data_IF_965878152258
#
_entry.id   IF_965878152258
#
_cell.length_a   1.000
_cell.length_b   1.000
_cell.length_c   1.000
_cell.angle_alpha   90.00
_cell.angle_beta   90.00
_cell.angle_gamma   90.00
#
_symmetry.space_group_name_H-M   'P 1'
#
loop_
_entity.id
_entity.type
_entity.pdbx_description
1 polymer ?
#
# COMPACT_ATOMS: atom_id res chain seq x y z
N UNK A 1 -59.67 39.21 -45.02
CA UNK A 1 -59.10 39.19 -43.93
C UNK A 1 -60.05 38.56 -42.95
N UNK A 2 -59.95 37.36 -42.13
CA UNK A 2 -58.52 36.81 -41.26
C UNK A 2 -58.68 35.18 -40.92
N UNK A 3 -58.12 34.06 -41.27
CA UNK A 3 -57.84 33.37 -40.76
C UNK A 3 -57.84 32.84 -39.67
N UNK A 4 -57.98 32.37 -38.63
CA UNK A 4 -57.31 32.00 -37.23
C UNK A 4 -58.03 31.08 -36.29
N UNK A 5 -57.60 29.42 -36.80
CA UNK A 5 -57.60 28.37 -36.25
C UNK A 5 -56.34 28.40 -34.91
N UNK A 6 -56.71 28.70 -33.71
CA UNK A 6 -55.33 27.76 -32.59
C UNK A 6 -55.72 26.82 -32.33
N UNK A 7 -54.58 25.86 -32.52
CA UNK A 7 -54.45 24.81 -32.20
C UNK A 7 -53.25 24.78 -31.31
N UNK A 8 -53.54 24.98 -29.79
CA UNK A 8 -52.74 24.50 -28.48
C UNK A 8 -52.69 23.25 -28.57
N UNK A 9 -51.72 21.87 -28.75
CA UNK A 9 -51.76 20.65 -28.52
C UNK A 9 -50.59 20.65 -27.77
N UNK A 10 -50.64 20.48 -26.36
CA UNK A 10 -49.45 20.42 -25.37
C UNK A 10 -48.38 19.01 -26.14
N UNK A 11 -47.46 19.10 -25.97
CA UNK A 11 -46.40 18.66 -26.07
C UNK A 11 -45.87 18.10 -24.66
N UNK A 12 -46.09 16.60 -24.65
CA UNK A 12 -46.08 15.68 -23.17
C UNK A 12 -44.88 15.34 -23.32
N UNK A 13 -43.91 16.20 -22.49
CA UNK A 13 -42.14 15.52 -22.36
C UNK A 13 -42.50 13.85 -21.33
N UNK A 14 -42.45 13.17 -22.58
CA UNK A 14 -42.54 11.80 -21.77
C UNK A 14 -41.16 11.44 -21.54
N UNK A 15 -40.22 11.91 -20.39
CA UNK A 15 -38.95 10.62 -19.82
C UNK A 15 -38.73 10.95 -18.49
N UNK A 16 -39.84 10.64 -17.50
CA UNK A 16 -39.87 10.13 -16.61
C UNK A 16 -39.49 8.71 -16.30
N UNK A 17 -38.95 7.64 -17.00
CA UNK A 17 -37.99 6.39 -16.76
C UNK A 17 -37.16 6.05 -17.65
N UNK A 18 -36.25 7.20 -17.79
CA UNK A 18 -34.38 6.80 -18.03
C UNK A 18 -34.19 6.11 -16.88
N UNK A 19 -33.42 4.91 -16.69
CA UNK A 19 -32.91 3.79 -15.64
C UNK A 19 -31.53 4.99 -15.44
N UNK A 20 -31.37 5.40 -14.04
CA UNK A 20 -30.17 5.90 -13.81
C UNK A 20 -28.76 4.93 -14.04
N UNK A 21 -28.13 5.40 -14.96
CA UNK A 21 -26.98 4.51 -15.18
C UNK A 21 -25.88 4.97 -13.97
N UNK A 22 -26.11 4.04 -12.87
CA UNK A 22 -25.05 4.38 -12.04
C UNK A 22 -23.65 3.44 -13.06
N UNK A 23 -23.00 4.30 -13.79
CA UNK A 23 -21.83 4.01 -13.97
C UNK A 23 -20.84 3.92 -13.05
N UNK A 24 -20.46 2.55 -12.56
CA UNK A 24 -19.44 2.52 -11.40
C UNK A 24 -18.20 2.62 -12.41
N UNK A 25 -17.60 3.27 -12.02
CA UNK A 25 -16.26 3.89 -12.39
C UNK A 25 -15.57 3.23 -12.03
N UNK A 26 -14.58 2.06 -12.73
CA UNK A 26 -13.50 1.33 -12.11
C UNK A 26 -12.89 1.94 -11.78
N UNK A 27 -12.49 2.05 -10.25
CA UNK A 27 -11.10 3.45 -9.57
C UNK A 27 -9.77 1.55 -10.02
N UNK A 28 -9.37 1.93 -11.17
CA UNK A 28 -8.06 1.05 -10.78
C UNK A 28 -7.32 1.47 -9.61
N UNK A 29 -6.99 0.97 -9.04
CA UNK A 29 -5.92 1.71 -8.16
C UNK A 29 -4.80 1.26 -8.98
N UNK A 30 -3.68 1.71 -9.26
CA UNK A 30 -2.59 1.40 -9.73
C UNK A 30 -1.65 0.75 -8.64
N UNK A 31 -1.62 -0.43 -8.07
CA UNK A 31 -1.11 -0.87 -7.39
C UNK A 31 0.77 -0.95 -7.70
N UNK A 32 1.87 -0.40 -6.97
CA UNK A 32 3.10 -0.26 -7.39
C UNK A 32 3.43 -1.48 -6.36
N UNK A 33 4.71 -2.32 -6.95
CA UNK A 33 5.01 -3.12 -5.73
C UNK A 33 6.42 -2.46 -4.69
N UNK A 34 7.29 -2.55 -4.26
CA UNK A 34 8.28 -2.01 -3.41
C UNK A 34 9.58 -1.90 -4.47
N UNK A 35 10.46 -1.59 -4.02
CA UNK A 35 11.75 -1.50 -4.60
C UNK A 35 12.65 -2.58 -5.03
N UNK A 36 12.57 -3.49 -3.76
CA UNK A 36 13.27 -4.68 -4.08
C UNK A 36 12.17 -5.62 -4.23
N UNK A 37 11.18 -5.79 -4.76
CA UNK A 37 10.73 -6.39 -5.47
C UNK A 37 11.03 -7.29 -6.26
N UNK A 38 11.01 -9.07 -6.53
CA UNK A 38 11.76 -9.10 -7.06
C UNK A 38 13.02 -9.15 -7.28
N UNK A 39 13.60 -8.62 -6.73
CA UNK A 39 15.60 -9.13 -6.30
C UNK A 39 15.91 -9.21 -5.01
N UNK A 40 16.92 -9.50 -4.57
CA UNK A 40 17.24 -9.98 -3.29
C UNK A 40 16.75 -9.07 -2.20
N UNK A 41 16.21 -9.30 -1.45
CA UNK A 41 15.38 -9.39 -0.30
C UNK A 41 16.79 -9.68 0.63
N UNK A 42 17.81 -8.97 1.46
CA UNK A 42 18.71 -9.46 2.44
C UNK A 42 19.05 -8.81 3.22
N UNK A 43 19.35 -8.12 4.50
CA UNK A 43 19.91 -7.36 5.43
C UNK A 43 20.22 -6.24 4.81
N UNK A 44 21.19 -6.43 3.52
CA UNK A 44 21.71 -4.84 3.09
C UNK A 44 20.23 -3.93 2.87
N UNK A 45 19.57 -4.75 1.86
CA UNK A 45 18.51 -3.90 1.41
C UNK A 45 17.22 -3.82 2.51
N UNK A 46 17.36 -4.55 3.43
CA UNK A 46 16.49 -3.79 4.43
C UNK A 46 16.87 -2.92 5.21
N UNK A 47 18.13 -2.79 5.90
CA UNK A 47 18.71 -1.90 5.96
C UNK A 47 18.44 -0.51 5.59
N UNK A 48 18.56 -0.17 3.99
CA UNK A 48 18.78 0.83 3.23
C UNK A 48 16.98 1.14 2.80
N UNK A 49 15.65 -0.03 3.08
CA UNK A 49 14.40 0.67 3.50
C UNK A 49 14.13 1.33 5.08
N UNK A 50 14.96 0.54 5.91
CA UNK A 50 15.26 1.18 7.03
C UNK A 50 15.46 2.75 7.17
N UNK A 51 16.40 2.89 6.64
CA UNK A 51 17.02 4.36 6.45
C UNK A 51 16.37 4.89 5.43
N UNK A 52 15.48 4.94 4.71
CA UNK A 52 14.53 5.52 3.61
C UNK A 52 13.13 5.91 4.65
N UNK A 53 12.93 4.75 5.41
CA UNK A 53 11.43 4.67 5.80
C UNK A 53 11.29 6.42 7.06
N UNK A 54 10.36 6.76 6.66
CA UNK A 54 9.87 7.81 7.52
C UNK A 54 8.18 7.67 8.39
N UNK A 55 8.34 7.58 9.34
CA UNK A 55 7.72 6.74 10.79
C UNK A 55 5.96 7.68 10.86
N UNK A 56 6.12 8.97 10.05
CA UNK A 56 5.09 9.83 10.84
C UNK A 56 4.51 9.87 9.03
N UNK A 57 4.66 9.18 8.23
CA UNK A 57 4.20 9.36 6.53
C UNK A 57 3.62 8.18 7.00
N UNK A 58 1.81 7.78 6.38
CA UNK A 58 1.32 6.70 5.93
C UNK A 58 2.40 5.64 5.46
N UNK A 59 2.17 4.17 6.05
CA UNK A 59 2.50 3.00 5.06
C UNK A 59 2.32 3.01 3.40
N UNK A 60 2.74 2.62 3.04
CA UNK A 60 2.57 2.25 1.59
C UNK A 60 3.51 1.38 1.77
N UNK A 61 3.99 0.98 0.07
CA UNK A 61 4.69 -0.39 -0.54
C UNK A 61 6.17 0.75 -0.85
N UNK A 62 6.22 1.92 -0.73
CA UNK A 62 7.53 2.33 -0.63
C UNK A 62 7.99 2.73 1.11
N UNK A 63 7.10 3.19 1.81
CA UNK A 63 7.73 3.47 2.75
C UNK A 63 6.55 2.49 4.50
N UNK A 64 7.49 1.89 4.56
CA UNK A 64 7.24 0.54 5.69
C UNK A 64 8.59 0.39 6.41
N UNK A 65 8.31 -0.09 7.68
CA UNK A 65 9.80 -0.44 8.52
C UNK A 65 9.71 -2.44 8.05
N UNK A 66 10.86 -2.29 7.95
CA UNK A 66 11.20 -3.70 6.94
C UNK A 66 11.77 -4.82 8.15
N UNK A 67 11.78 -3.88 9.45
CA UNK A 67 12.26 -5.03 10.82
C UNK A 67 10.92 -5.21 11.38
N UNK A 68 9.87 -4.66 11.30
CA UNK A 68 8.80 -4.85 12.01
C UNK A 68 8.51 -5.84 11.82
N UNK A 69 7.59 -6.89 13.09
CA UNK A 69 7.09 -8.01 13.27
C UNK A 69 5.60 -7.76 13.08
N UNK A 70 4.62 -8.26 12.37
CA UNK A 70 2.98 -8.12 12.62
C UNK A 70 2.39 -9.65 12.32
N UNK A 71 1.78 -10.38 13.78
CA UNK A 71 1.39 -11.67 14.15
C UNK A 71 2.79 -13.05 13.83
N UNK A 72 3.72 -12.41 14.67
CA UNK A 72 5.08 -13.25 14.25
C UNK A 72 5.91 -13.14 13.19
N UNK A 73 5.44 -12.89 11.83
CA UNK A 73 6.02 -12.68 10.42
C UNK A 73 6.44 -11.33 10.06
N UNK A 74 8.08 -11.15 9.58
CA UNK A 74 7.92 -10.14 8.94
C UNK A 74 6.97 -9.69 7.47
N UNK A 75 7.27 -8.27 7.28
CA UNK A 75 6.70 -7.59 5.57
C UNK A 75 7.44 -8.28 4.40
N UNK A 76 7.34 -8.61 3.17
CA UNK A 76 7.51 -8.42 2.04
C UNK A 76 8.73 -7.56 2.18
N UNK A 77 9.50 -7.50 0.17
CA UNK A 77 9.96 -6.71 -0.18
C UNK A 77 8.96 -5.14 -0.44
N UNK A 78 7.89 -5.62 -0.57
CA UNK A 78 6.65 -4.52 -0.33
C UNK A 78 6.03 -3.97 0.50
N UNK A 79 6.34 -4.40 1.60
CA UNK A 79 5.87 -4.09 2.85
C UNK A 79 4.57 -4.87 3.12
N UNK A 80 4.07 -5.81 2.53
CA UNK A 80 2.84 -6.95 2.75
C UNK A 80 3.27 -7.82 3.22
N UNK A 81 2.49 -8.23 4.87
CA UNK A 81 2.52 -9.31 5.54
C UNK A 81 1.82 -10.68 4.71
N UNK A 82 2.37 -11.97 5.05
CA UNK A 82 1.95 -13.14 4.58
C UNK A 82 0.43 -13.03 5.12
N UNK A 83 -0.54 -13.65 4.24
CA UNK A 83 -1.98 -13.62 4.23
C UNK A 83 -2.92 -12.41 3.86
N UNK A 84 -1.89 -11.04 3.95
CA UNK A 84 -2.41 -9.91 3.03
C UNK A 84 -2.67 -10.44 1.28
N UNK A 85 -3.61 -9.41 0.52
CA UNK A 85 -3.64 -9.51 -0.52
C UNK A 85 -2.01 -8.94 -1.37
N UNK A 86 -1.79 -10.01 -2.68
CA UNK A 86 -0.78 -9.21 -3.47
C UNK A 86 0.54 -9.53 -2.67
N UNK A 87 1.10 -9.85 -1.58
CA UNK A 87 2.10 -10.81 -0.84
C UNK A 87 2.33 -11.63 -1.33
N UNK A 88 4.00 -11.13 -1.75
CA UNK A 88 4.79 -12.27 -2.72
C UNK A 88 6.25 -12.68 -1.44
N UNK A 89 6.38 -14.12 -1.89
CA UNK A 89 7.63 -14.40 -0.67
C UNK A 89 8.81 -13.65 -1.60
N UNK A 90 9.62 -12.91 -0.50
CA UNK A 90 11.05 -12.14 -0.71
C UNK A 90 12.48 -13.22 -1.29
N UNK A 91 12.86 -12.73 -2.50
CA UNK A 91 13.91 -13.66 -2.71
C UNK A 91 15.27 -13.48 -1.55
N UNK A 92 15.77 -14.38 -1.03
CA UNK A 92 16.44 -14.28 0.01
C UNK A 92 17.91 -15.01 -0.06
N UNK A 93 18.55 -14.47 0.68
CA UNK A 93 20.23 -14.31 0.70
C UNK A 93 20.15 -15.88 1.13
N UNK A 94 22.06 -15.85 1.09
CA UNK A 94 22.44 -16.94 2.28
C UNK A 94 22.18 -16.71 3.87
N UNK A 95 22.32 -17.46 4.52
CA UNK A 95 21.96 -17.85 6.12
C UNK A 95 23.21 -18.13 5.93
N UNK A 96 24.05 -17.71 7.06
CA UNK A 96 25.15 -18.52 7.59
C UNK A 96 25.33 -17.92 9.35
N UNK A 97 25.77 -18.36 10.07
CA UNK A 97 25.95 -18.48 11.45
C UNK A 97 27.12 -16.69 11.42
N UNK A 98 28.33 -16.91 10.99
CA UNK A 98 28.43 -15.27 10.53
C UNK A 98 27.89 -14.40 10.35
N UNK A 99 26.80 -14.37 9.26
CA UNK A 99 25.51 -13.41 8.72
C UNK A 99 24.95 -13.04 10.10
N UNK A 100 24.31 -14.25 10.42
CA UNK A 100 23.32 -14.29 11.86
C UNK A 100 23.57 -13.48 13.15
N UNK A 101 25.11 -13.21 13.33
CA UNK A 101 26.05 -12.89 14.43
C UNK A 101 25.80 -11.29 14.22
N UNK A 102 26.39 -10.63 13.04
CA UNK A 102 26.41 -9.38 12.23
C UNK A 102 24.96 -8.97 12.49
N UNK A 103 23.96 -9.58 11.74
CA UNK A 103 22.65 -9.24 11.91
C UNK A 103 22.06 -9.12 13.16
N UNK A 104 22.30 -9.93 14.23
CA UNK A 104 22.13 -9.34 15.71
C UNK A 104 22.78 -8.03 16.14
N UNK A 105 23.89 -7.82 15.91
CA UNK A 105 24.90 -6.77 16.40
C UNK A 105 23.76 -5.31 15.51
N UNK A 106 23.52 -5.72 14.34
CA UNK A 106 22.86 -4.36 13.83
C UNK A 106 21.02 -4.19 14.33
N UNK A 107 20.52 -5.33 14.33
CA UNK A 107 19.41 -5.27 15.73
C UNK A 107 19.21 -4.94 16.71
N UNK A 108 20.50 -4.83 17.46
CA UNK A 108 21.06 -4.55 19.24
C UNK A 108 21.22 -3.22 18.98
N UNK A 109 21.97 -2.66 17.85
CA UNK A 109 21.78 -1.10 17.77
C UNK A 109 20.68 -0.69 17.30
N UNK A 110 19.94 -0.79 16.37
CA UNK A 110 18.45 -0.18 16.26
C UNK A 110 17.59 -0.76 17.39
N UNK A 111 17.79 -1.69 18.53
CA UNK A 111 16.90 -1.48 19.08
C UNK A 111 17.51 -0.37 20.55
N UNK A 112 18.59 -0.23 20.57
CA UNK A 112 19.52 1.36 21.52
C UNK A 112 19.44 2.68 20.75
N UNK A 113 19.29 2.61 19.33
CA UNK A 113 18.37 3.97 19.18
C UNK A 113 17.45 3.82 17.96
N UNK A 114 16.46 3.22 18.08
CA UNK A 114 14.84 3.52 17.51
C UNK A 114 14.86 4.78 17.15
N UNK A 115 14.79 4.67 15.82
CA UNK A 115 14.15 5.65 15.11
C UNK A 115 12.47 6.27 16.01
N UNK A 116 12.31 7.61 15.94
CA UNK A 116 11.24 8.70 16.56
C UNK A 116 9.98 8.02 16.87
N UNK A 117 9.34 7.26 15.25
CA UNK A 117 8.35 6.52 15.16
C UNK A 117 8.49 5.02 14.82
N UNK A 118 9.43 4.27 15.59
CA UNK A 118 8.96 2.89 15.98
C UNK A 118 8.41 3.09 17.01
N UNK A 119 7.67 3.95 17.77
CA UNK A 119 6.76 2.88 18.66
C UNK A 119 5.64 2.73 17.84
N UNK A 120 4.98 1.72 18.75
CA UNK A 120 3.27 0.91 18.30
C UNK A 120 2.35 2.34 17.80
N UNK A 121 1.58 1.95 16.70
CA UNK A 121 0.84 2.75 16.61
C UNK A 121 1.21 3.75 15.42
N UNK A 122 3.36 3.83 14.51
CA UNK A 122 2.83 5.32 14.38
C UNK A 122 2.46 5.01 12.56
N UNK A 123 1.97 6.28 11.92
CA UNK A 123 1.59 6.57 10.66
C UNK A 123 2.03 4.46 9.71
N UNK A 124 3.53 4.98 10.11
CA UNK A 124 4.06 4.62 8.87
C UNK A 124 4.56 2.45 9.22
N UNK A 125 3.61 2.32 10.56
CA UNK A 125 3.86 0.73 11.16
C UNK A 125 2.37 0.39 10.90
N UNK A 126 2.47 -1.03 10.69
CA UNK A 126 1.31 -2.28 10.76
C UNK A 126 0.46 -2.10 12.15
N UNK A 127 1.46 -1.94 13.62
CA UNK A 127 0.80 -2.20 14.72
C UNK A 127 0.89 -0.82 15.39
#
# INVERSE_FOLDING_TARGET
MLTKIITVAFVASASAFVPAQNARVPTKLNFEYGEYDEKLYDHVAKTDLYNKWNPSSPRSTRNFNPFETFKSNSPDASGIYPGEPRYKDPIRGDVSFAIMMAEKADADARAASPKAGDAPGCPGCKN
#
